data_IF_546706790351
#
_entry.id   IF_546706790351
#
_cell.length_a   1.000
_cell.length_b   1.000
_cell.length_c   1.000
_cell.angle_alpha   90.00
_cell.angle_beta   90.00
_cell.angle_gamma   90.00
#
_symmetry.space_group_name_H-M   'P 1'
#
loop_
_entity.id
_entity.type
_entity.pdbx_description
1 polymer ?
#
# COMPACT_ATOMS: atom_id res chain seq x y z
N UNK A 1 28.86 -6.33 3.55
CA UNK A 1 27.70 -5.75 2.95
C UNK A 1 26.69 -6.28 3.18
N UNK A 2 26.58 -7.50 4.91
CA UNK A 2 25.84 -8.48 5.19
C UNK A 2 24.44 -7.18 6.08
N UNK A 3 24.96 -6.49 6.77
CA UNK A 3 24.06 -5.40 7.20
C UNK A 3 22.96 -5.03 6.70
N UNK A 4 23.16 -4.30 5.66
CA UNK A 4 22.25 -3.62 4.96
C UNK A 4 20.55 -4.76 4.53
N UNK A 5 21.33 -5.70 4.23
CA UNK A 5 19.98 -6.98 4.18
C UNK A 5 19.43 -7.18 4.90
N UNK A 6 19.59 -7.06 5.96
CA UNK A 6 18.60 -7.50 7.09
C UNK A 6 17.47 -6.56 7.33
N UNK A 7 18.37 -5.28 7.56
CA UNK A 7 17.11 -3.76 7.64
C UNK A 7 16.02 -3.81 6.48
N UNK A 8 16.79 -4.10 5.11
CA UNK A 8 15.71 -3.91 4.48
C UNK A 8 14.13 -5.01 4.46
N UNK A 9 14.76 -6.33 4.82
CA UNK A 9 13.85 -7.27 5.41
C UNK A 9 12.61 -6.84 6.21
N UNK A 10 13.56 -6.20 7.60
CA UNK A 10 12.51 -6.24 8.81
C UNK A 10 11.61 -4.76 8.19
N UNK A 11 12.17 -3.78 7.98
CA UNK A 11 11.10 -2.62 6.93
C UNK A 11 10.26 -2.98 6.27
N UNK A 12 10.60 -3.98 5.48
CA UNK A 12 9.35 -4.50 4.78
C UNK A 12 8.04 -5.07 5.44
N UNK A 13 8.48 -5.82 6.19
CA UNK A 13 7.52 -7.18 7.20
C UNK A 13 6.94 -5.88 8.44
N UNK A 14 7.78 -4.76 8.83
CA UNK A 14 6.63 -3.72 9.63
C UNK A 14 5.73 -3.11 9.02
N UNK A 15 6.13 -3.06 7.81
CA UNK A 15 5.18 -1.94 6.72
C UNK A 15 3.49 -3.24 6.28
N UNK A 16 3.84 -4.31 6.31
CA UNK A 16 3.29 -5.12 6.02
C UNK A 16 2.11 -5.32 7.60
N UNK A 17 3.07 -5.22 8.72
CA UNK A 17 1.95 -5.52 9.69
C UNK A 17 1.35 -4.12 10.09
N UNK A 18 2.39 -3.04 9.71
CA UNK A 18 1.32 -1.82 10.06
C UNK A 18 -0.04 -1.89 8.93
N UNK A 19 0.44 -2.36 7.73
CA UNK A 19 -1.24 -2.25 6.28
C UNK A 19 -1.78 -3.86 6.75
N UNK A 20 -1.80 -3.97 7.51
CA UNK A 20 -2.62 -5.27 7.75
C UNK A 20 -3.36 -4.64 9.18
N UNK A 21 -2.79 -3.76 10.03
CA UNK A 21 -3.28 -3.44 11.15
C UNK A 21 -4.49 -2.20 10.74
N UNK A 22 -3.70 -1.79 10.01
CA UNK A 22 -4.79 -0.42 9.12
C UNK A 22 -6.13 -1.05 8.36
N UNK A 23 -5.61 -1.92 7.56
CA UNK A 23 -7.18 -2.40 6.96
C UNK A 23 -7.88 -3.27 7.62
N UNK A 24 -7.13 -4.02 9.07
CA UNK A 24 -8.20 -4.25 10.18
C UNK A 24 -9.45 -3.33 11.18
N UNK A 25 -8.37 -2.01 11.18
CA UNK A 25 -9.02 -0.84 11.78
C UNK A 25 -9.71 -0.60 10.51
N UNK A 26 -10.04 -0.37 9.39
CA UNK A 26 -10.71 0.29 8.77
C UNK A 26 -12.02 -0.86 8.55
N UNK A 27 -12.10 -2.26 8.68
CA UNK A 27 -12.69 -3.40 8.55
C UNK A 27 -14.03 -2.91 10.16
N UNK A 28 -13.36 -2.98 10.75
CA UNK A 28 -13.35 -2.72 12.45
C UNK A 28 -14.63 -1.63 11.90
N UNK A 29 -14.03 -0.10 11.66
CA UNK A 29 -15.00 1.48 12.08
C UNK A 29 -15.92 0.75 10.92
N UNK A 30 -16.34 0.44 9.90
CA UNK A 30 -17.18 0.18 8.83
C UNK A 30 -18.43 -0.32 9.03
N UNK A 31 -17.86 -1.64 10.38
CA UNK A 31 -18.96 -2.77 10.79
C UNK A 31 -19.00 -2.10 12.31
N UNK A 32 -18.11 -1.37 12.80
CA UNK A 32 -18.76 0.21 14.27
C UNK A 32 -20.19 0.87 13.99
N UNK A 33 -20.31 1.53 12.59
CA UNK A 33 -20.91 2.29 11.65
C UNK A 33 -22.47 1.17 11.51
N UNK A 34 -22.25 0.08 10.89
CA UNK A 34 -23.15 -0.79 10.48
C UNK A 34 -24.16 -0.87 12.18
N UNK A 35 -22.79 -1.34 12.93
CA UNK A 35 -23.92 -2.09 13.86
C UNK A 35 -24.92 -0.74 14.83
N UNK A 36 -23.72 0.34 15.42
CA UNK A 36 -24.10 1.36 15.97
C UNK A 36 -25.32 2.20 15.34
N UNK A 37 -25.91 1.73 13.95
CA UNK A 37 -27.08 2.52 13.14
C UNK A 37 -26.91 4.09 13.12
N UNK A 38 -25.31 4.22 13.04
CA UNK A 38 -24.88 5.78 12.84
C UNK A 38 -25.43 6.50 11.66
N UNK A 39 -25.90 5.63 11.12
CA UNK A 39 -26.57 5.77 9.33
C UNK A 39 -27.61 6.32 9.15
N UNK A 40 -27.54 7.94 9.31
CA UNK A 40 -28.86 8.35 8.92
C UNK A 40 -28.99 8.50 7.21
N UNK A 41 -28.48 8.87 6.51
CA UNK A 41 -28.24 8.71 4.59
C UNK A 41 -28.01 7.29 4.05
N UNK A 42 -28.34 7.38 3.02
CA UNK A 42 -28.21 6.01 2.25
C UNK A 42 -26.89 6.04 1.66
N UNK A 43 -25.70 7.49 1.53
CA UNK A 43 -24.31 7.59 1.10
C UNK A 43 -23.60 6.85 2.09
N UNK A 44 -23.98 7.43 3.13
CA UNK A 44 -23.31 6.84 4.52
C UNK A 44 -23.36 4.98 4.53
N UNK A 45 -24.52 4.53 4.31
CA UNK A 45 -24.57 3.03 4.29
C UNK A 45 -23.54 2.32 3.12
N UNK A 46 -23.73 2.90 1.71
CA UNK A 46 -22.67 2.71 0.69
C UNK A 46 -21.39 2.62 1.24
N UNK A 47 -21.04 3.92 1.42
CA UNK A 47 -19.63 4.29 2.23
C UNK A 47 -19.13 3.64 3.22
N UNK A 48 -20.21 2.95 3.97
CA UNK A 48 -19.32 1.66 5.19
C UNK A 48 -19.53 0.28 4.13
N UNK A 49 -20.18 0.30 3.24
CA UNK A 49 -19.98 -1.49 2.67
C UNK A 49 -18.40 -0.99 1.66
N UNK A 50 -18.22 -0.02 1.43
CA UNK A 50 -17.63 0.38 0.75
C UNK A 50 -15.91 0.05 1.53
N UNK A 51 -16.05 0.73 2.59
CA UNK A 51 -14.69 0.48 3.33
C UNK A 51 -14.56 -0.67 3.83
N UNK A 52 -15.71 -1.10 4.33
CA UNK A 52 -15.41 -3.27 4.50
C UNK A 52 -14.85 -4.01 3.33
N UNK A 53 -15.72 -3.85 2.40
CA UNK A 53 -14.74 -4.25 1.05
C UNK A 53 -13.31 -3.77 0.84
N UNK A 54 -13.45 -3.04 0.42
CA UNK A 54 -11.73 -2.42 0.52
C UNK A 54 -10.70 -2.49 1.33
N UNK A 55 -11.24 -2.79 2.90
CA UNK A 55 -10.34 -2.94 4.10
C UNK A 55 -10.00 -4.75 4.03
N UNK A 56 -11.02 -5.48 3.34
CA UNK A 56 -10.29 -6.98 2.93
C UNK A 56 -9.72 -7.06 1.41
N UNK A 57 -9.77 -6.22 0.82
CA UNK A 57 -8.73 -6.43 -0.62
C UNK A 57 -7.38 -5.51 0.00
N UNK A 58 -7.63 -4.69 1.52
CA UNK A 58 -6.28 -4.35 1.83
C UNK A 58 -5.85 -5.69 2.14
N UNK A 59 -6.17 -5.97 2.85
CA UNK A 59 -5.32 -7.64 3.86
C UNK A 59 -5.28 -8.42 2.57
N UNK A 60 -6.37 -9.19 1.58
CA UNK A 60 -5.72 -10.11 0.71
C UNK A 60 -4.66 -9.53 -0.13
N UNK A 61 -4.66 -7.58 -0.61
CA UNK A 61 -3.17 -7.56 -1.01
C UNK A 61 -2.10 -7.75 -0.31
N UNK A 62 -1.89 -8.13 0.82
CA UNK A 62 -0.74 -8.82 1.69
C UNK A 62 -0.77 -10.06 1.72
N UNK A 63 -1.87 -11.00 1.48
CA UNK A 63 -1.58 -12.14 1.54
C UNK A 63 -1.49 -12.39 -0.15
N UNK A 64 -0.49 -12.62 -0.27
CA UNK A 64 -0.36 -12.87 -2.01
C UNK A 64 -0.43 -13.66 -2.47
N UNK A 65 -1.56 -15.09 -2.53
CA UNK A 65 -2.03 -15.68 -3.08
C UNK A 65 -1.84 -16.28 -4.28
N UNK A 66 -1.05 -17.06 -5.03
CA UNK A 66 -0.70 -17.50 -6.05
C UNK A 66 -2.12 -17.11 -7.54
N UNK A 67 -2.86 -17.55 -6.96
CA UNK A 67 -3.92 -17.64 -7.67
C UNK A 67 -4.84 -15.84 -7.88
N UNK A 68 -4.80 -14.81 -7.21
CA UNK A 68 -5.22 -13.89 -7.49
C UNK A 68 -4.03 -12.95 -8.08
N UNK A 69 -2.88 -13.26 -8.35
CA UNK A 69 -1.59 -12.37 -8.20
C UNK A 69 -1.54 -11.80 -10.27
N UNK A 70 -2.66 -12.92 -10.91
CA UNK A 70 -2.96 -12.86 -12.41
C UNK A 70 -3.92 -11.48 -12.62
N UNK A 71 -4.94 -11.38 -11.65
CA UNK A 71 -5.95 -10.57 -11.91
C UNK A 71 -5.80 -9.11 -10.81
N UNK A 72 -4.45 -8.99 -9.86
CA UNK A 72 -4.75 -8.06 -9.17
C UNK A 72 -2.94 -7.39 -9.26
N UNK A 73 -2.30 -7.48 -10.45
CA UNK A 73 -1.32 -7.21 -10.57
C UNK A 73 -0.93 -5.57 -10.21
N UNK A 74 -1.76 -4.94 -10.53
CA UNK A 74 -1.62 -3.50 -9.97
C UNK A 74 -1.30 -3.16 -8.33
N UNK A 75 -2.02 -4.00 -7.57
CA UNK A 75 -1.99 -3.96 -6.04
C UNK A 75 -0.17 -4.59 -5.25
N UNK A 76 0.59 -5.32 -6.47
CA UNK A 76 1.58 -5.97 -5.89
C UNK A 76 2.71 -4.89 -5.95
N UNK A 77 2.86 -3.68 -6.30
CA UNK A 77 3.56 -2.51 -6.62
C UNK A 77 3.35 -1.36 -5.28
N UNK A 78 4.24 -1.41 -4.47
CA UNK A 78 4.47 -0.21 -3.59
C UNK A 78 3.91 1.11 -3.10
N UNK A 79 3.63 1.51 -4.55
CA UNK A 79 3.81 3.04 -5.49
C UNK A 79 1.98 2.62 -5.02
N UNK A 80 1.41 1.80 -5.39
CA UNK A 80 -0.43 1.71 -5.55
C UNK A 80 -0.43 1.12 -4.47
N UNK A 81 -0.11 0.99 -3.27
CA UNK A 81 -0.20 0.62 -2.36
C UNK A 81 -0.62 2.20 -1.17
N UNK A 82 0.31 2.60 -1.59
CA UNK A 82 0.46 4.14 -1.09
C UNK A 82 -0.79 4.94 -1.64
N UNK A 83 -0.95 5.10 -2.53
CA UNK A 83 -2.11 5.81 -3.57
C UNK A 83 -3.39 4.86 -2.67
N UNK A 84 -3.15 3.57 -2.70
CA UNK A 84 -4.82 3.10 -1.84
C UNK A 84 -4.94 3.64 -0.37
N UNK A 85 -3.83 3.66 0.19
CA UNK A 85 -4.48 3.93 1.43
C UNK A 85 -4.86 5.41 1.85
N UNK A 86 -3.87 6.44 1.18
CA UNK A 86 -4.41 8.01 0.93
C UNK A 86 -5.81 8.38 0.41
N UNK A 87 -6.08 7.53 -1.06
CA UNK A 87 -7.64 7.25 -0.93
C UNK A 87 -8.32 6.74 0.14
N UNK A 88 -8.00 5.82 0.69
CA UNK A 88 -9.25 5.06 1.75
C UNK A 88 -9.28 5.97 2.75
N UNK A 89 -8.60 6.28 2.98
CA UNK A 89 -8.11 7.93 4.42
C UNK A 89 -9.07 9.52 4.37
N UNK A 90 -9.36 9.57 2.70
CA UNK A 90 -9.98 10.94 2.06
C UNK A 90 -11.26 9.70 2.04
N UNK A 91 -11.11 8.98 2.03
CA UNK A 91 -13.11 8.55 1.95
C UNK A 91 -13.64 8.48 3.74
N UNK A 92 -12.77 7.65 4.95
CA UNK A 92 -12.97 7.34 6.01
C UNK A 92 -13.37 8.74 6.75
N UNK A 93 -12.23 9.85 6.05
CA UNK A 93 -12.93 11.42 6.91
C UNK A 93 -14.12 12.18 6.64
N UNK A 94 -15.11 11.29 5.88
CA UNK A 94 -16.15 12.15 5.20
C UNK A 94 -17.00 11.50 6.79
N UNK A 95 -16.90 10.96 7.65
CA UNK A 95 -17.66 10.49 8.66
C UNK A 95 -18.11 11.37 10.14
N UNK A 96 -16.74 12.39 10.14
CA UNK A 96 -16.76 13.88 11.27
C UNK A 96 -16.28 13.38 12.42
N UNK A 97 -16.55 12.28 12.55
CA UNK A 97 -15.86 11.29 14.19
C UNK A 97 -14.22 11.07 14.65
N UNK A 98 -14.56 12.03 15.79
CA UNK A 98 -13.13 12.11 16.04
C UNK A 98 -11.96 10.98 15.99
N UNK A 99 -12.71 9.78 16.58
CA UNK A 99 -11.63 8.92 16.33
C UNK A 99 -11.81 7.77 14.87
N UNK A 100 -12.11 8.47 13.88
CA UNK A 100 -12.42 8.47 12.56
C UNK A 100 -11.38 8.90 11.65
N UNK A 101 -11.50 10.47 11.96
CA UNK A 101 -10.29 11.46 11.78
C UNK A 101 -8.63 10.56 12.31
N UNK A 102 -8.91 10.57 13.36
CA UNK A 102 -7.59 9.58 13.66
C UNK A 102 -7.10 8.54 13.21
N UNK A 103 -7.88 7.52 12.81
CA UNK A 103 -7.94 6.49 11.77
C UNK A 103 -7.35 6.84 10.21
N UNK A 104 -8.33 8.42 9.68
CA UNK A 104 -7.91 8.68 8.52
C UNK A 104 -6.82 9.07 8.19
N UNK A 105 -6.20 10.17 9.30
CA UNK A 105 -5.00 10.66 8.94
C UNK A 105 -3.91 9.70 9.41
N UNK A 106 -3.54 8.40 10.07
CA UNK A 106 -2.90 7.23 10.10
C UNK A 106 -2.90 6.77 8.70
N UNK A 107 -3.95 6.31 8.12
CA UNK A 107 -3.82 5.56 7.12
C UNK A 107 -3.18 6.66 5.85
N UNK A 108 -3.95 7.77 5.77
CA UNK A 108 -2.57 8.81 4.89
C UNK A 108 -1.52 8.68 5.13
N UNK A 109 -0.79 8.90 6.47
CA UNK A 109 0.48 8.61 6.89
C UNK A 109 1.43 7.63 6.44
N UNK A 110 0.56 6.38 6.56
CA UNK A 110 1.13 4.82 6.49
C UNK A 110 1.18 5.34 4.55
N UNK A 111 -0.06 5.49 3.89
CA UNK A 111 0.47 5.67 2.21
C UNK A 111 1.56 6.16 2.11
N UNK A 112 1.57 7.67 2.43
CA UNK A 112 3.48 8.43 2.52
C UNK A 112 4.14 7.68 2.23
N UNK A 113 4.37 6.55 3.65
CA UNK A 113 5.15 5.77 4.22
C UNK A 113 5.90 4.89 2.75
N UNK A 114 4.55 4.17 2.66
CA UNK A 114 4.77 3.45 1.27
C UNK A 114 5.61 3.94 -0.06
N UNK A 115 5.05 5.58 -0.11
CA UNK A 115 5.52 5.79 -1.25
C UNK A 115 7.08 6.27 -0.87
N UNK A 116 7.30 6.56 0.11
CA UNK A 116 9.11 7.19 0.53
C UNK A 116 9.77 5.92 0.53
N UNK A 117 8.91 4.85 0.81
CA UNK A 117 9.66 3.13 0.90
C UNK A 117 10.14 3.06 -0.88
N UNK A 118 8.60 3.20 -1.66
CA UNK A 118 9.04 3.05 -3.03
C UNK A 118 10.32 3.93 -3.48
N UNK A 119 10.62 5.52 -3.63
CA UNK A 119 11.63 5.46 -3.74
C UNK A 119 12.84 5.49 -3.09
N UNK A 120 12.86 4.66 -2.37
CA UNK A 120 13.88 4.74 -1.61
C UNK A 120 14.41 3.15 -2.20
N UNK A 121 13.80 2.04 -1.99
CA UNK A 121 14.15 1.11 -2.79
C UNK A 121 14.55 1.09 -4.17
N UNK A 122 13.48 2.19 -5.09
CA UNK A 122 14.11 2.63 -6.29
C UNK A 122 15.10 2.93 -6.87
N UNK A 123 15.77 3.63 -5.95
CA UNK A 123 17.22 4.29 -5.64
C UNK A 123 17.84 3.22 -5.52
N UNK A 124 17.62 2.51 -4.29
CA UNK A 124 19.08 1.27 -4.34
C UNK A 124 19.46 0.32 -5.37
N UNK A 125 18.38 -0.22 -6.39
CA UNK A 125 18.45 -0.83 -7.26
C UNK A 125 19.03 -0.08 -8.85
N UNK A 126 18.90 0.87 -8.91
CA UNK A 126 19.45 1.84 -10.05
C UNK A 126 21.02 1.36 -9.71
N UNK A 127 21.47 1.97 -8.22
CA UNK A 127 23.10 1.53 -8.47
C UNK A 127 23.58 0.53 -8.12
N UNK A 128 22.44 -0.80 -8.27
CA UNK A 128 22.79 -1.62 -8.41
C UNK A 128 23.23 -2.42 -10.05
N UNK A 129 22.35 -1.47 -10.95
CA UNK A 129 22.41 -1.94 -12.59
C UNK A 129 23.48 -1.34 -13.12
N UNK A 130 24.23 -0.50 -12.35
CA UNK A 130 25.69 -0.33 -13.26
C UNK A 130 27.31 -0.02 -12.47
N UNK A 131 27.48 -1.83 -13.35
CA UNK A 131 28.64 -1.85 -13.43
C UNK A 131 29.12 -2.36 -14.61
N UNK A 132 28.07 -2.97 -15.96
CA UNK A 132 28.13 -3.96 -16.39
C UNK A 132 26.84 -3.69 -17.53
N UNK A 133 27.01 -2.36 -18.46
CA UNK A 133 26.50 -2.03 -19.70
C UNK A 133 27.17 -2.97 -20.89
N UNK A 134 27.31 -3.91 -20.76
CA UNK A 134 28.34 -4.08 -22.07
C UNK A 134 28.40 -3.38 -23.30
N UNK A 135 28.99 -2.82 -23.71
CA UNK A 135 29.30 -1.97 -24.71
C UNK A 135 28.27 -2.49 -25.85
N UNK A 136 27.35 -1.22 -26.39
CA UNK A 136 27.04 -0.93 -27.72
C UNK A 136 27.42 -2.15 -28.83
N UNK A 137 26.61 -3.13 -28.95
CA UNK A 137 27.26 -3.88 -30.52
C UNK A 137 27.79 -3.08 -31.33
N UNK A 138 27.00 -1.86 -31.64
CA UNK A 138 27.60 -0.71 -33.15
C UNK A 138 29.44 -0.35 -32.59
N UNK A 139 30.05 -0.58 -31.44
CA UNK A 139 31.21 -0.13 -31.80
C UNK A 139 32.30 -1.03 -32.09
N UNK A 140 31.81 -2.65 -31.92
CA UNK A 140 32.82 -3.78 -32.37
C UNK A 140 33.02 -3.36 -33.70
N UNK A 141 31.60 -2.93 -34.92
CA UNK A 141 31.65 -2.92 -36.14
C UNK A 141 32.40 -1.89 -36.64
N UNK A 142 33.42 -1.34 -36.12
CA UNK A 142 33.88 0.01 -36.82
C UNK A 142 35.56 -0.19 -36.48
N UNK A 143 35.74 -1.06 -36.15
CA UNK A 143 37.23 -1.51 -35.40
C UNK A 143 37.58 -2.45 -36.13
N UNK A 144 36.74 -3.56 -37.36
CA UNK A 144 37.05 -3.72 -38.42
C UNK A 144 37.62 -3.51 -39.65
#
# INVERSE_FOLDING_TARGET
MVGQTFDDKRLSYAMMIASIACSSAMILIGVLFFVFWLIDDFVEFMLSIYVILFGILGILSEFTIEFISTYFSFMKKYISKGFYYIFMGTIIITWGEWWVLLASVLNIFLGILYIIFFFMLKSKLKDQEDPQKPASPEEVSQAY
#
